data_IF_204014750738
#
_entry.id   IF_204014750738
#
_cell.length_a   1.000
_cell.length_b   1.000
_cell.length_c   1.000
_cell.angle_alpha   90.00
_cell.angle_beta   90.00
_cell.angle_gamma   90.00
#
_symmetry.space_group_name_H-M   'P 1'
#
loop_
_entity.id
_entity.type
_entity.pdbx_description
1 polymer ?
#
# COMPACT_ATOMS: atom_id res chain seq x y z
N UNK A 1 24.01 -2.67 9.55
CA UNK A 1 22.96 -3.41 8.19
C UNK A 1 22.09 -2.40 7.99
N UNK A 2 21.52 -1.16 7.59
CA UNK A 2 20.10 -0.28 7.76
C UNK A 2 19.82 -0.52 6.61
N UNK A 3 18.41 -0.78 6.53
CA UNK A 3 17.85 -1.23 5.15
C UNK A 3 18.17 0.22 4.73
N UNK A 4 17.83 0.58 3.37
CA UNK A 4 18.02 1.96 2.65
C UNK A 4 17.26 2.93 2.17
N UNK A 5 17.26 4.20 2.51
CA UNK A 5 16.54 4.96 2.21
C UNK A 5 16.19 5.02 0.67
N UNK A 6 15.03 4.17 0.32
CA UNK A 6 14.53 4.18 -1.30
C UNK A 6 13.88 5.37 -1.15
N UNK A 7 14.47 6.32 -2.07
CA UNK A 7 14.23 7.98 -2.31
C UNK A 7 12.76 7.73 -3.86
N UNK A 8 11.69 6.41 -3.64
CA UNK A 8 10.66 6.20 -4.39
C UNK A 8 9.37 6.12 -3.98
N UNK A 9 9.41 6.71 -2.42
CA UNK A 9 7.74 6.41 -2.11
C UNK A 9 6.64 6.82 -2.83
N UNK A 10 6.53 8.07 -3.29
CA UNK A 10 5.43 8.55 -3.78
C UNK A 10 5.15 7.24 -5.17
N UNK A 11 5.95 7.24 -6.28
CA UNK A 11 5.77 6.03 -7.38
C UNK A 11 5.09 4.65 -7.72
N UNK A 12 5.65 4.38 -5.96
CA UNK A 12 5.29 2.71 -4.98
C UNK A 12 4.18 2.90 -4.63
N UNK A 13 3.61 4.24 -3.77
CA UNK A 13 2.63 3.87 -3.22
C UNK A 13 1.22 4.01 -4.19
N UNK A 14 1.66 5.23 -5.68
CA UNK A 14 0.36 5.20 -6.49
C UNK A 14 0.32 4.24 -7.24
N UNK A 15 1.77 3.49 -7.49
CA UNK A 15 1.60 1.80 -8.03
C UNK A 15 0.50 0.87 -6.95
N UNK A 16 0.91 0.70 -5.91
CA UNK A 16 0.50 -0.02 -4.94
C UNK A 16 -1.36 0.35 -4.98
N UNK A 17 -1.64 1.70 -4.63
CA UNK A 17 -2.99 1.81 -4.56
C UNK A 17 -3.49 1.76 -6.05
N UNK A 18 -2.99 1.85 -7.60
CA UNK A 18 -3.57 1.60 -9.09
C UNK A 18 -4.00 -0.34 -8.61
N UNK A 19 -2.88 -1.13 -7.95
CA UNK A 19 -3.36 -2.37 -7.65
C UNK A 19 -4.45 -2.67 -6.93
N UNK A 20 -4.72 -1.95 -6.05
CA UNK A 20 -5.96 -2.27 -5.39
C UNK A 20 -7.23 -1.93 -5.55
N UNK A 21 -6.70 -0.46 -6.57
CA UNK A 21 -8.15 -0.07 -7.31
C UNK A 21 -8.63 -1.24 -8.32
N UNK A 22 -7.71 -2.13 -8.84
CA UNK A 22 -8.43 -3.32 -10.34
C UNK A 22 -8.72 -4.43 -9.20
N UNK A 23 -7.79 -5.03 -8.16
CA UNK A 23 -8.41 -5.94 -7.19
C UNK A 23 -8.69 -5.90 -6.32
N UNK A 24 -9.60 -4.71 -5.73
CA UNK A 24 -11.22 -4.71 -5.29
C UNK A 24 -12.41 -3.68 -5.80
N UNK A 25 -11.91 -3.27 -6.96
CA UNK A 25 -12.98 -2.40 -7.46
C UNK A 25 -13.38 -1.20 -7.08
N UNK A 26 -12.46 -0.05 -6.36
CA UNK A 26 -12.87 0.51 -5.10
C UNK A 26 -11.62 1.74 -5.67
N UNK A 27 -12.65 3.09 -5.47
CA UNK A 27 -11.23 4.11 -5.93
C UNK A 27 -9.99 4.33 -5.23
N UNK A 28 -9.05 5.30 -6.21
CA UNK A 28 -8.03 5.53 -5.76
C UNK A 28 -7.74 5.80 -4.82
N UNK A 29 -8.33 7.07 -4.07
CA UNK A 29 -8.40 7.32 -3.02
C UNK A 29 -8.33 6.07 -1.82
N UNK A 30 -9.99 6.01 -1.91
CA UNK A 30 -10.10 4.59 -0.55
C UNK A 30 -9.08 3.88 -0.67
N UNK A 31 -8.37 3.36 -1.77
CA UNK A 31 -6.91 2.42 -2.03
C UNK A 31 -6.00 2.86 -1.13
N UNK A 32 -5.85 4.36 -1.17
CA UNK A 32 -4.50 4.82 -0.88
C UNK A 32 -5.26 5.08 1.13
N UNK A 33 -6.41 5.36 0.98
CA UNK A 33 -6.27 5.28 2.97
C UNK A 33 -6.50 4.10 3.07
N UNK A 34 -6.49 2.96 2.56
CA UNK A 34 -6.27 1.57 3.10
C UNK A 34 -4.75 1.27 3.21
N UNK A 35 -4.08 1.67 2.00
CA UNK A 35 -2.66 1.65 2.22
C UNK A 35 -2.18 2.45 3.69
N UNK A 36 -2.82 4.04 3.81
CA UNK A 36 -1.93 4.10 5.07
C UNK A 36 -2.94 3.84 6.14
N UNK A 37 -3.86 3.32 6.48
CA UNK A 37 -4.79 3.02 7.81
C UNK A 37 -3.76 1.36 7.82
N UNK A 38 -3.56 0.56 7.27
CA UNK A 38 -2.63 -0.71 7.28
C UNK A 38 -1.29 -0.06 7.71
N UNK A 39 -0.26 0.73 7.05
CA UNK A 39 1.01 1.30 7.66
C UNK A 39 0.38 1.76 9.27
N UNK A 40 -0.03 2.55 8.99
CA UNK A 40 -0.16 3.33 10.60
C UNK A 40 -0.36 2.59 11.65
N UNK A 41 -1.63 1.28 11.66
CA UNK A 41 -2.05 -0.09 12.33
C UNK A 41 -0.82 -0.56 12.55
N UNK A 42 -0.47 -1.13 11.73
CA UNK A 42 1.24 -1.56 11.55
C UNK A 42 2.68 -1.61 11.88
N UNK A 43 2.86 0.37 12.83
CA UNK A 43 3.84 1.09 12.47
C UNK A 43 4.88 1.00 11.24
N UNK A 44 4.29 0.20 10.19
CA UNK A 44 5.35 0.32 9.00
C UNK A 44 5.40 1.17 8.28
N UNK A 45 6.31 1.66 7.42
CA UNK A 45 6.21 2.51 6.46
C UNK A 45 5.35 2.19 4.90
N UNK A 46 4.63 3.27 4.80
CA UNK A 46 3.67 3.01 3.65
C UNK A 46 4.68 2.33 2.26
N UNK A 47 5.61 3.01 2.19
CA UNK A 47 6.42 2.44 0.92
C UNK A 47 6.66 0.81 1.02
N UNK A 48 7.06 0.70 2.56
CA UNK A 48 6.86 -0.97 2.24
C UNK A 48 5.87 -1.73 2.52
N UNK A 49 4.85 -1.45 2.76
CA UNK A 49 3.46 -1.86 2.49
C UNK A 49 2.78 -2.12 1.16
N UNK A 50 3.25 -0.73 0.11
CA UNK A 50 2.81 -0.60 -1.02
C UNK A 50 3.95 -1.51 -2.09
N UNK A 51 5.22 -1.82 -1.67
CA UNK A 51 6.32 -2.68 -2.18
C UNK A 51 5.46 -4.29 -1.77
N UNK A 52 5.08 -4.81 -0.80
CA UNK A 52 4.39 -6.12 -0.28
C UNK A 52 2.85 -5.81 -1.52
N UNK A 53 2.24 -5.00 -1.75
CA UNK A 53 0.82 -5.01 -2.00
C UNK A 53 1.87 -5.04 -3.75
N UNK A 54 2.79 -4.54 -4.80
CA UNK A 54 2.70 -4.88 -5.58
C UNK A 54 3.95 -5.90 -6.02
N UNK A 55 4.78 -6.54 -4.98
CA UNK A 55 4.96 -7.90 -4.68
C UNK A 55 4.21 -8.97 -4.58
N UNK A 56 2.96 -8.44 -4.44
CA UNK A 56 1.71 -9.67 -4.05
C UNK A 56 1.40 -10.47 -2.23
N UNK A 57 2.39 -9.95 -2.00
CA UNK A 57 2.58 -10.19 -0.43
C UNK A 57 2.17 -10.18 0.62
N UNK A 58 1.21 -8.89 0.21
CA UNK A 58 -0.09 -8.32 1.02
C UNK A 58 -1.39 -8.33 0.19
N UNK A 59 -2.31 -9.22 1.18
CA UNK A 59 -3.40 -8.95 0.66
C UNK A 59 -4.20 -7.90 1.96
N UNK A 60 -4.49 -6.72 1.16
CA UNK A 60 -4.97 -6.16 2.06
C UNK A 60 -6.88 -6.65 1.85
N UNK A 61 -7.33 -6.66 3.54
CA UNK A 61 -8.83 -6.94 3.55
C UNK A 61 -9.84 -5.99 2.69
N UNK A 62 -10.84 -6.44 2.09
CA UNK A 62 -11.99 -6.11 1.44
C UNK A 62 -12.31 -5.72 2.81
N UNK A 63 -12.55 -4.65 3.59
CA UNK A 63 -13.27 -3.91 4.51
C UNK A 63 -14.54 -3.21 4.39
N UNK A 64 -15.32 -3.93 4.68
CA UNK A 64 -16.98 -4.12 4.52
C UNK A 64 -17.31 -3.20 5.62
N UNK A 65 -17.32 -1.78 5.43
CA UNK A 65 -18.31 -1.26 5.98
C UNK A 65 -19.92 -0.86 5.42
#
# INVERSE_FOLDING_TARGET
>A
MLPGFHNGGAPEVHQAAGILFARLAIPVDDALARLRAHAFSHQRAITDVARDVITGHLHLPQDTA
#
